data_IF_113294172267
#
_entry.id   IF_113294172267
#
_cell.length_a   1.000
_cell.length_b   1.000
_cell.length_c   1.000
_cell.angle_alpha   90.00
_cell.angle_beta   90.00
_cell.angle_gamma   90.00
#
_symmetry.space_group_name_H-M   'P 1'
#
loop_
_entity.id
_entity.type
_entity.pdbx_description
1 polymer ?
#
# COMPACT_ATOMS: atom_id res chain seq x y z
N UNK A 1 23.04 7.17 -8.90
CA UNK A 1 22.43 5.97 -9.27
C UNK A 1 21.43 5.16 -8.86
N UNK A 2 20.89 5.36 -7.12
CA UNK A 2 19.93 4.94 -6.84
C UNK A 2 18.64 5.49 -7.17
N UNK A 3 18.46 6.73 -7.21
CA UNK A 3 17.34 7.62 -7.57
C UNK A 3 16.86 7.48 -9.46
N UNK A 4 17.85 6.85 -9.75
CA UNK A 4 18.02 6.70 -11.52
C UNK A 4 17.19 5.22 -11.56
N UNK A 5 17.76 4.57 -10.70
CA UNK A 5 16.97 2.81 -10.38
C UNK A 5 15.59 3.50 -10.06
N UNK A 6 15.40 4.32 -9.40
CA UNK A 6 13.83 4.49 -8.24
C UNK A 6 13.09 5.39 -9.52
N UNK A 7 13.41 5.89 -11.01
CA UNK A 7 13.26 6.93 -11.82
C UNK A 7 12.15 5.53 -12.96
N UNK A 8 12.77 4.52 -13.38
CA UNK A 8 12.74 3.09 -13.66
C UNK A 8 12.02 2.31 -12.95
N UNK A 9 12.08 2.16 -11.49
CA UNK A 9 10.85 1.60 -10.83
C UNK A 9 9.49 2.16 -11.34
N UNK A 10 9.51 3.19 -10.73
CA UNK A 10 8.46 4.41 -10.60
C UNK A 10 7.84 4.43 -12.09
N UNK A 11 8.03 4.52 -13.22
CA UNK A 11 7.91 4.09 -14.58
C UNK A 11 7.12 2.88 -14.83
N UNK A 12 7.75 1.80 -14.22
CA UNK A 12 6.74 0.17 -14.34
C UNK A 12 5.72 0.27 -13.30
N UNK A 13 5.54 0.80 -12.31
CA UNK A 13 4.58 0.36 -11.47
C UNK A 13 3.52 1.74 -11.99
N UNK A 14 3.69 2.73 -12.44
CA UNK A 14 2.16 3.98 -12.94
C UNK A 14 1.91 3.65 -14.51
N UNK A 15 2.12 2.12 -15.02
CA UNK A 15 1.83 1.95 -16.48
C UNK A 15 0.43 1.69 -15.65
N UNK A 16 -0.50 2.15 -16.05
CA UNK A 16 -2.17 1.53 -15.93
C UNK A 16 -2.82 0.91 -16.80
N UNK A 17 -3.38 -0.84 -16.74
CA UNK A 17 -3.46 -1.36 -17.23
C UNK A 17 -5.15 -1.69 -16.74
N UNK A 18 -5.61 -1.14 -15.99
CA UNK A 18 -7.12 -1.09 -15.29
C UNK A 18 -8.04 -1.38 -16.73
N UNK A 19 -8.81 -2.31 -16.47
CA UNK A 19 -10.36 -2.23 -17.86
C UNK A 19 -11.29 -0.71 -17.18
N UNK A 20 -12.16 -0.51 -17.90
CA UNK A 20 -12.89 0.39 -17.84
C UNK A 20 -14.24 0.03 -17.14
N UNK A 21 -14.14 0.74 -15.77
CA UNK A 21 -15.08 0.24 -14.79
C UNK A 21 -17.01 1.14 -15.30
N UNK A 22 -17.66 0.21 -15.71
CA UNK A 22 -19.10 0.67 -15.87
C UNK A 22 -19.94 0.98 -14.96
N UNK A 23 -20.23 1.74 -14.25
CA UNK A 23 -20.93 2.23 -13.19
C UNK A 23 -22.79 1.96 -13.99
N UNK A 24 -22.57 0.59 -13.66
CA UNK A 24 -24.13 0.13 -13.95
C UNK A 24 -25.97 1.09 -13.97
N UNK A 25 -25.44 1.80 -12.67
CA UNK A 25 -26.25 2.43 -12.31
C UNK A 25 -26.49 3.95 -12.73
N UNK A 26 -25.78 4.41 -13.09
CA UNK A 26 -25.48 5.85 -13.64
C UNK A 26 -25.75 6.01 -15.51
N UNK A 27 -25.07 4.99 -15.64
CA UNK A 27 -24.52 4.55 -17.47
C UNK A 27 -23.59 5.68 -17.62
N UNK A 28 -22.25 6.38 -16.46
CA UNK A 28 -21.57 6.75 -16.87
C UNK A 28 -19.86 5.60 -16.76
N UNK A 29 -19.45 5.70 -17.35
CA UNK A 29 -17.92 4.70 -17.87
C UNK A 29 -16.96 5.42 -16.82
N UNK A 30 -16.16 5.28 -15.67
CA UNK A 30 -15.17 5.84 -15.23
C UNK A 30 -14.42 5.03 -15.72
N UNK A 31 -13.11 5.91 -15.85
CA UNK A 31 -11.93 5.02 -16.74
C UNK A 31 -10.74 5.93 -16.06
N UNK A 32 -10.27 4.91 -14.46
CA UNK A 32 -9.03 5.18 -13.88
C UNK A 32 -7.40 5.16 -14.97
N UNK A 33 -7.62 4.68 -16.18
CA UNK A 33 -6.90 5.25 -16.90
C UNK A 33 -6.51 6.71 -17.47
N UNK A 34 -7.28 7.81 -16.86
CA UNK A 34 -7.47 8.94 -17.32
C UNK A 34 -6.22 9.66 -15.95
N UNK A 35 -6.21 9.10 -15.03
CA UNK A 35 -6.36 9.81 -13.63
C UNK A 35 -4.86 9.19 -12.94
N UNK A 36 -4.17 8.44 -12.71
CA UNK A 36 -3.38 7.86 -12.25
C UNK A 36 -1.97 8.50 -12.60
N UNK A 37 -1.50 8.72 -13.57
CA UNK A 37 -0.58 9.68 -14.17
C UNK A 37 -0.43 10.70 -13.72
N UNK A 38 -1.36 11.33 -14.03
CA UNK A 38 -1.73 13.27 -13.49
C UNK A 38 -1.65 12.92 -11.88
N UNK A 39 -1.98 12.30 -11.20
CA UNK A 39 -1.83 11.95 -9.20
C UNK A 39 -0.53 11.68 -9.52
N UNK A 40 0.07 10.82 -10.19
CA UNK A 40 1.61 10.52 -10.23
C UNK A 40 2.54 11.98 -10.44
N UNK A 41 2.15 12.82 -11.27
CA UNK A 41 3.27 13.65 -12.12
C UNK A 41 2.97 14.95 -11.02
N UNK A 42 1.49 14.79 -9.99
CA UNK A 42 1.47 15.85 -9.40
C UNK A 42 2.28 15.41 -8.04
N UNK A 43 2.22 14.21 -7.77
CA UNK A 43 3.10 13.94 -6.31
C UNK A 43 4.47 14.32 -6.49
N UNK A 44 4.77 13.67 -7.50
CA UNK A 44 6.43 13.58 -8.20
C UNK A 44 7.00 14.51 -8.39
N UNK A 45 6.09 15.88 -8.82
CA UNK A 45 6.62 17.27 -8.74
C UNK A 45 6.68 17.82 -7.69
N UNK A 46 5.91 18.08 -6.51
CA UNK A 46 5.58 18.08 -4.95
C UNK A 46 6.42 17.53 -4.49
N UNK A 47 6.83 16.24 -4.37
CA UNK A 47 8.37 15.83 -3.80
C UNK A 47 9.58 15.85 -4.25
N UNK A 48 9.86 15.87 -5.64
CA UNK A 48 11.01 16.60 -6.01
C UNK A 48 12.00 15.47 -6.59
N UNK A 49 12.18 13.89 -6.75
CA UNK A 49 11.83 12.83 -6.87
C UNK A 49 11.58 11.44 -6.96
N UNK A 50 11.51 10.32 -7.47
CA UNK A 50 11.25 9.33 -8.00
C UNK A 50 10.00 8.53 -6.19
N UNK A 51 9.13 8.59 -6.34
CA UNK A 51 7.90 8.43 -5.37
C UNK A 51 8.40 7.12 -4.73
N UNK A 52 8.76 6.16 -5.31
CA UNK A 52 8.84 4.62 -4.52
C UNK A 52 10.76 5.13 -4.13
N UNK A 53 11.31 5.64 -4.63
CA UNK A 53 12.64 5.81 -4.44
C UNK A 53 12.58 6.53 -2.89
N UNK A 54 12.01 8.21 -3.17
CA UNK A 54 12.08 8.62 -1.67
C UNK A 54 10.98 7.86 -0.60
N UNK A 55 10.01 6.69 -0.94
CA UNK A 55 9.23 6.14 0.38
C UNK A 55 10.41 4.95 0.86
N UNK A 56 11.44 4.15 0.38
CA UNK A 56 12.47 3.05 0.38
C UNK A 56 13.61 3.94 1.17
N UNK A 57 14.23 5.19 1.02
CA UNK A 57 14.68 6.06 1.33
C UNK A 57 14.63 6.34 2.70
N UNK A 58 13.50 6.96 3.00
CA UNK A 58 12.62 7.42 4.36
C UNK A 58 13.01 6.32 5.04
N UNK A 59 12.42 5.21 5.00
CA UNK A 59 12.35 4.29 5.65
C UNK A 59 13.54 3.38 6.12
N UNK A 60 14.56 3.77 5.33
CA UNK A 60 15.93 3.46 5.41
C UNK A 60 16.85 4.32 6.27
N UNK A 61 16.27 5.30 6.55
CA UNK A 61 17.20 6.34 7.01
C UNK A 61 16.51 6.33 8.55
N UNK A 62 15.38 6.41 8.71
CA UNK A 62 14.56 6.29 9.68
C UNK A 62 14.54 4.77 10.49
N UNK A 63 14.39 3.50 10.34
CA UNK A 63 14.61 2.60 10.42
C UNK A 63 15.41 1.59 10.24
N UNK A 64 16.16 1.06 11.54
CA UNK A 64 17.49 0.63 12.27
C UNK A 64 17.20 -0.90 12.26
N UNK A 65 18.01 -1.86 12.41
CA UNK A 65 18.08 -3.10 12.76
C UNK A 65 17.52 -3.26 14.25
N UNK A 66 16.26 -4.15 14.10
CA UNK A 66 15.54 -4.55 15.75
C UNK A 66 14.63 -3.06 15.60
N UNK A 67 14.63 -2.41 14.80
CA UNK A 67 13.71 -1.11 15.44
C UNK A 67 12.64 -1.30 14.93
N UNK A 68 11.15 -0.89 14.65
CA UNK A 68 9.85 -1.36 14.05
C UNK A 68 9.17 -0.51 13.33
N UNK A 69 9.20 -1.04 12.21
CA UNK A 69 7.86 -0.53 10.78
C UNK A 69 6.24 -0.40 11.16
N UNK A 70 5.66 -0.15 10.96
CA UNK A 70 3.87 -0.37 10.98
C UNK A 70 3.43 -0.29 9.56
N UNK A 71 3.08 -1.27 9.48
CA UNK A 71 2.02 -1.56 7.59
C UNK A 71 1.50 -1.48 7.85
N UNK A 72 0.27 -0.63 7.73
CA UNK A 72 -1.32 -0.57 7.60
C UNK A 72 -1.94 -0.89 6.27
N UNK A 73 -2.93 -1.66 6.26
CA UNK A 73 -3.02 -2.22 5.12
C UNK A 73 -5.00 -2.79 4.79
N UNK A 74 -5.45 -2.66 3.68
CA UNK A 74 -6.38 -3.67 3.64
C UNK A 74 -7.78 -2.32 3.23
N UNK A 75 -8.28 -2.51 2.39
CA UNK A 75 -9.29 -1.38 1.81
C UNK A 75 -10.59 -2.93 1.45
N UNK A 76 -11.94 -1.91 1.59
CA UNK A 76 -12.92 -2.58 1.27
C UNK A 76 -13.58 -2.84 2.43
N UNK A 77 -13.83 -4.36 2.86
CA UNK A 77 -14.74 -4.99 3.60
C UNK A 77 -16.24 -5.04 3.34
N UNK A 78 -16.99 -5.58 4.34
CA UNK A 78 -18.55 -5.49 4.20
C UNK A 78 -19.60 -4.85 4.07
N UNK A 79 -20.71 -5.07 3.49
CA UNK A 79 -20.85 -6.35 2.61
C UNK A 79 -20.60 -7.20 1.58
N UNK A 80 -19.82 -5.38 1.36
CA UNK A 80 -19.57 -5.64 -0.93
C UNK A 80 -18.22 -7.14 -0.77
N UNK A 81 -17.26 -7.00 0.16
CA UNK A 81 -15.63 -7.26 -0.11
C UNK A 81 -15.64 -7.88 1.45
N UNK A 82 -16.46 -8.70 1.94
CA UNK A 82 -16.49 -9.34 3.55
C UNK A 82 -14.84 -8.94 4.01
N UNK A 83 -14.03 -9.68 3.34
CA UNK A 83 -12.23 -10.00 3.88
C UNK A 83 -11.31 -8.81 3.85
N UNK A 84 -11.73 -7.36 2.47
CA UNK A 84 -11.44 -6.95 2.04
C UNK A 84 -11.14 -6.95 0.31
N UNK A 85 -10.33 -6.49 -0.19
CA UNK A 85 -9.63 -6.24 -1.80
C UNK A 85 -8.34 -7.10 -1.71
N UNK A 86 -8.15 -7.61 -2.72
CA UNK A 86 -6.66 -8.05 -2.87
C UNK A 86 -5.19 -7.10 -2.84
N UNK A 87 -5.82 -5.91 -3.33
CA UNK A 87 -5.20 -5.01 -3.24
C UNK A 87 -4.73 -4.22 -2.09
N UNK A 88 -3.50 -3.86 -1.60
CA UNK A 88 -2.92 -3.14 -0.42
C UNK A 88 -2.09 -4.98 0.10
N UNK A 89 -2.51 -5.99 0.61
CA UNK A 89 -1.96 -6.98 1.07
C UNK A 89 -0.31 -7.50 0.16
N UNK A 90 -0.73 -7.73 -1.01
CA UNK A 90 0.74 -8.01 -1.43
C UNK A 90 1.59 -7.29 -1.35
N UNK A 91 1.57 -6.04 -1.63
CA UNK A 91 2.74 -4.53 -1.50
C UNK A 91 2.81 -4.88 0.28
N UNK A 92 1.63 -4.73 0.73
CA UNK A 92 2.28 -4.55 2.26
C UNK A 92 2.66 -5.83 2.52
N UNK A 93 3.02 -7.31 2.18
CA UNK A 93 3.56 -8.62 2.27
C UNK A 93 5.07 -7.94 1.13
N UNK A 94 5.16 -7.70 0.85
CA UNK A 94 6.31 -7.19 -0.03
C UNK A 94 7.73 -6.40 0.25
N UNK A 95 6.77 -5.32 0.77
CA UNK A 95 7.37 -4.07 1.89
C UNK A 95 8.12 -4.76 3.26
N UNK A 96 7.05 -5.74 3.73
CA UNK A 96 7.56 -6.83 4.63
C UNK A 96 8.46 -7.68 5.10
N UNK A 97 9.01 -8.20 3.52
CA UNK A 97 10.23 -9.35 3.45
C UNK A 97 11.02 -8.29 3.29
N UNK A 98 10.72 -7.58 1.98
CA UNK A 98 12.02 -6.51 2.03
C UNK A 98 13.09 -5.85 3.83
N UNK A 99 11.52 -5.17 4.53
CA UNK A 99 12.67 -4.94 5.60
C UNK A 99 12.94 -5.99 6.89
N UNK A 100 12.31 -6.96 6.74
CA UNK A 100 12.72 -8.36 7.50
C UNK A 100 13.67 -8.78 7.35
N UNK A 101 13.77 -8.92 5.93
CA UNK A 101 15.27 -9.49 4.96
C UNK A 101 16.48 -9.10 5.01
N UNK A 102 16.08 -7.79 4.08
CA UNK A 102 16.74 -6.78 3.96
C UNK A 102 17.54 -5.89 5.19
N UNK A 103 16.36 -5.31 6.07
CA UNK A 103 16.95 -3.86 7.25
C UNK A 103 17.07 -4.70 8.51
N UNK A 104 16.35 -6.10 8.47
CA UNK A 104 16.72 -6.73 9.84
C UNK A 104 15.33 -5.60 10.89
N UNK A 105 14.33 -5.10 10.50
CA UNK A 105 13.42 -4.21 11.16
C UNK A 105 12.08 -5.38 11.82
N UNK A 106 12.12 -4.91 12.87
CA UNK A 106 10.49 -5.42 12.73
C UNK A 106 9.47 -5.23 12.49
N UNK A 107 8.50 -5.81 12.19
CA UNK A 107 7.11 -5.43 11.79
C UNK A 107 6.02 -5.95 12.18
N UNK A 108 5.23 -4.76 12.47
CA UNK A 108 3.90 -4.81 13.01
C UNK A 108 3.10 -4.48 11.88
N UNK A 109 1.72 -5.32 11.25
CA UNK A 109 0.99 -5.22 10.58
C UNK A 109 -0.38 -4.32 11.59
N UNK A 110 -1.15 -3.69 10.88
CA UNK A 110 -1.98 -3.20 11.51
C UNK A 110 -3.29 -2.70 10.73
N UNK A 111 -4.82 -3.98 10.93
CA UNK A 111 -5.79 -3.56 9.84
C UNK A 111 -7.11 -3.83 10.80
N UNK A 112 -8.14 -3.96 9.82
CA UNK A 112 -9.18 -4.18 10.28
C UNK A 112 -9.39 -5.67 10.97
N UNK A 113 -10.06 -6.38 11.60
CA UNK A 113 -9.90 -7.59 12.19
C UNK A 113 -10.36 -8.50 10.83
N UNK A 114 -11.29 -8.50 9.89
CA UNK A 114 -11.41 -9.20 8.54
C UNK A 114 -10.58 -9.33 7.76
N UNK A 115 -9.13 -8.78 8.11
CA UNK A 115 -8.40 -8.50 7.18
C UNK A 115 -7.10 -9.58 7.58
N UNK A 116 -7.20 -10.40 8.76
CA UNK A 116 -6.14 -11.52 9.57
C UNK A 116 -6.41 -12.39 8.61
N UNK A 117 -7.26 -13.39 7.95
CA UNK A 117 -7.09 -14.73 6.94
C UNK A 117 -6.56 -14.29 6.06
N UNK A 118 -7.16 -13.43 4.72
CA UNK A 118 -6.15 -13.63 3.89
C UNK A 118 -4.86 -12.45 3.86
N UNK A 119 -4.38 -11.39 4.69
CA UNK A 119 -3.38 -10.98 4.85
C UNK A 119 -2.44 -12.33 5.83
N UNK A 120 -2.67 -13.62 6.30
CA UNK A 120 -1.78 -14.46 7.06
C UNK A 120 -1.60 -15.30 5.71
N UNK A 121 -2.45 -15.22 5.21
CA UNK A 121 -2.57 -16.26 3.37
C UNK A 121 -1.62 -15.94 2.90
N UNK A 122 -1.92 -14.36 2.68
CA UNK A 122 -0.77 -13.49 1.61
C UNK A 122 0.96 -13.55 2.19
N UNK A 123 1.16 -13.29 3.36
CA UNK A 123 2.12 -13.38 4.42
C UNK A 123 2.91 -14.90 4.06
N UNK A 124 2.40 -15.93 4.07
CA UNK A 124 2.59 -17.66 3.96
C UNK A 124 3.72 -17.54 2.38
N UNK A 125 2.68 -16.89 1.12
CA UNK A 125 3.31 -16.63 0.07
C UNK A 125 4.25 -16.40 -0.36
N UNK A 126 4.70 -15.21 0.44
CA UNK A 126 5.73 -14.43 0.75
C UNK A 126 7.28 -14.77 1.80
N UNK A 127 6.72 -16.18 1.76
CA UNK A 127 7.87 -16.97 3.21
C UNK A 127 7.56 -16.02 4.46
N UNK A 128 6.60 -15.37 4.55
CA UNK A 128 7.04 -14.55 6.34
C UNK A 128 5.70 -15.78 6.85
N UNK A 129 6.37 -15.46 7.71
CA UNK A 129 5.17 -15.66 9.51
C UNK A 129 4.61 -14.39 10.36
N UNK A 130 3.10 -14.28 10.23
CA UNK A 130 2.37 -13.61 10.61
C UNK A 130 1.85 -14.39 11.63
N UNK A 131 2.21 -13.95 12.76
CA UNK A 131 1.41 -14.34 14.41
C UNK A 131 0.39 -12.85 15.09
N UNK A 132 -0.54 -13.54 15.89
CA UNK A 132 -0.75 -12.41 17.69
C UNK A 132 -0.27 -12.20 17.90
N UNK A 133 -0.66 -11.34 18.93
CA UNK A 133 -0.27 -9.87 20.09
C UNK A 133 0.10 -11.46 21.01
N UNK A 134 1.04 -11.49 22.05
CA UNK A 134 0.91 -12.53 22.68
C UNK A 134 1.68 -14.27 22.50
N UNK A 135 1.65 -14.60 21.24
CA UNK A 135 2.48 -15.86 20.67
C UNK A 135 3.64 -15.51 20.27
N UNK A 136 4.17 -16.39 21.31
CA UNK A 136 5.58 -16.82 21.25
C UNK A 136 6.57 -17.41 20.19
N UNK A 137 7.06 -16.93 19.31
CA UNK A 137 7.75 -17.53 18.14
C UNK A 137 9.33 -17.16 18.58
N UNK A 138 10.35 -18.20 17.88
CA UNK A 138 11.80 -18.77 17.90
C UNK A 138 11.98 -17.73 16.76
N UNK A 139 10.96 -18.42 15.43
CA UNK A 139 11.15 -17.65 14.22
C UNK A 139 11.18 -16.14 13.90
N UNK A 140 11.81 -15.76 12.85
CA UNK A 140 11.71 -14.36 12.37
C UNK A 140 10.30 -14.31 12.04
N UNK A 141 9.17 -13.21 13.08
CA UNK A 141 8.04 -13.10 12.37
C UNK A 141 7.37 -11.43 12.23
N UNK A 142 6.38 -11.08 11.52
CA UNK A 142 5.88 -9.77 11.93
C UNK A 142 4.19 -10.21 12.80
N UNK A 143 3.75 -9.00 13.65
CA UNK A 143 2.94 -9.04 14.41
C UNK A 143 1.51 -8.68 13.81
N UNK A 144 0.57 -8.90 13.99
CA UNK A 144 -0.90 -8.27 13.53
C UNK A 144 -1.38 -7.81 14.64
N UNK A 145 -1.97 -6.39 14.95
CA UNK A 145 -2.66 -5.61 15.40
C UNK A 145 -4.10 -5.18 14.87
N UNK A 146 -4.75 -5.43 15.66
CA UNK A 146 -6.17 -4.90 15.09
C UNK A 146 -6.42 -3.60 15.39
N UNK A 147 -7.37 -2.84 14.61
CA UNK A 147 -8.15 -1.28 15.23
C UNK A 147 -9.73 -1.30 14.73
N UNK A 148 -10.23 -0.96 15.70
CA UNK A 148 -11.66 -0.75 16.21
C UNK A 148 -12.21 0.49 14.92
N UNK A 149 -13.30 0.56 14.33
CA UNK A 149 -14.40 1.33 13.62
C UNK A 149 -14.55 2.53 14.07
N UNK A 150 -15.09 2.54 15.54
CA UNK A 150 -15.15 3.64 16.27
C UNK A 150 -14.12 4.60 16.36
N UNK A 151 -14.73 6.02 16.46
CA UNK A 151 -13.20 6.99 16.81
C UNK A 151 -12.83 7.33 18.02
N UNK A 152 -13.43 7.24 18.91
CA UNK A 152 -12.71 7.29 20.07
C UNK A 152 -12.07 5.91 20.73
N UNK A 153 -12.76 4.87 20.49
CA UNK A 153 -12.35 3.53 20.40
C UNK A 153 -10.77 3.14 19.81
N UNK A 154 -10.62 3.80 18.31
CA UNK A 154 -9.62 3.78 17.42
C UNK A 154 -8.56 4.99 18.03
N UNK A 155 -9.06 6.28 18.26
CA UNK A 155 -7.62 7.15 18.75
C UNK A 155 -6.91 6.37 20.05
N UNK A 156 -7.82 6.13 21.01
CA UNK A 156 -7.32 5.41 22.29
C UNK A 156 -6.71 4.61 21.67
N UNK A 157 -6.93 3.22 20.45
CA UNK A 157 -5.67 2.34 20.34
C UNK A 157 -4.58 2.33 19.24
N UNK A 158 -4.40 3.40 18.47
CA UNK A 158 -3.57 4.12 18.14
C UNK A 158 -2.42 4.73 19.28
N UNK A 159 -3.00 5.78 20.19
CA UNK A 159 -2.00 5.90 21.16
C UNK A 159 -1.30 4.49 22.12
N UNK A 160 -2.27 3.25 22.12
CA UNK A 160 -1.67 2.80 22.99
C UNK A 160 -0.70 1.49 22.04
N UNK A 161 -0.54 1.75 21.09
CA UNK A 161 0.11 0.90 19.18
C UNK A 161 0.90 1.33 19.64
N UNK A 162 1.22 2.98 19.35
CA UNK A 162 2.46 3.65 19.13
C UNK A 162 3.31 3.63 20.58
N UNK A 163 2.60 3.64 21.60
CA UNK A 163 3.48 3.62 22.91
C UNK A 163 3.88 2.12 23.09
N UNK A 164 3.03 0.95 22.42
CA UNK A 164 3.90 -0.66 22.75
C UNK A 164 4.85 -0.08 21.85
N UNK A 165 4.68 -0.53 20.90
CA UNK A 165 5.60 -0.46 19.41
C UNK A 165 6.86 0.13 19.72
N UNK A 166 6.74 1.86 19.85
CA UNK A 166 6.98 2.73 19.16
C UNK A 166 8.18 2.55 17.80
N UNK A 167 7.04 2.45 17.03
CA UNK A 167 7.78 2.40 15.71
C UNK A 167 8.47 3.77 15.17
N UNK A 168 9.51 3.48 14.28
CA UNK A 168 10.49 4.54 13.16
C UNK A 168 9.54 5.01 12.21
N UNK A 169 8.38 3.98 11.76
CA UNK A 169 8.12 4.72 10.35
C UNK A 169 7.05 3.84 10.83
N UNK A 170 5.65 4.33 9.47
CA UNK A 170 3.99 3.90 9.84
C UNK A 170 3.97 4.15 7.82
N UNK A 171 3.65 2.92 7.29
CA UNK A 171 3.40 2.86 5.98
C UNK A 171 1.49 2.46 5.70
N UNK A 172 1.07 3.13 4.82
CA UNK A 172 -0.03 2.61 4.41
C UNK A 172 0.06 2.33 2.91
N UNK A 173 -1.14 0.98 2.94
CA UNK A 173 -1.12 0.47 2.04
C UNK A 173 -1.75 0.15 1.03
N UNK A 174 -2.48 0.80 0.36
CA UNK A 174 -3.81 0.52 -0.20
C UNK A 174 -4.92 0.60 1.12
N UNK A 175 -4.88 1.53 2.07
CA UNK A 175 -5.54 2.30 3.29
C UNK A 175 -6.70 3.44 3.37
N UNK A 176 -8.17 3.14 3.12
CA UNK A 176 -8.97 4.19 3.19
C UNK A 176 -8.65 5.48 4.31
N UNK A 177 -8.70 6.17 3.78
CA UNK A 177 -8.73 7.49 4.44
C UNK A 177 -10.21 8.06 4.38
N UNK A 178 -10.37 9.14 5.68
CA UNK A 178 -11.68 9.99 5.53
C UNK A 178 -11.61 11.03 4.90
N UNK A 179 -12.11 11.59 4.11
CA UNK A 179 -12.39 13.28 3.79
C UNK A 179 -11.97 14.58 5.31
N UNK A 180 -12.47 15.03 4.61
CA UNK A 180 -12.48 16.58 5.73
C UNK A 180 -13.08 16.52 6.61
N UNK A 181 -14.65 15.99 5.81
CA UNK A 181 -15.76 15.25 7.44
C UNK A 181 -15.71 14.66 7.84
N UNK A 182 -14.46 13.69 8.09
CA UNK A 182 -14.30 12.88 8.85
C UNK A 182 -15.09 11.61 8.19
N UNK A 183 -15.63 11.29 6.96
CA UNK A 183 -15.77 10.08 6.49
C UNK A 183 -15.04 9.65 5.83
N UNK A 184 -14.93 7.88 5.49
CA UNK A 184 -14.23 7.38 4.61
C UNK A 184 -15.28 7.23 3.21
N UNK A 185 -14.39 7.10 2.40
CA UNK A 185 -15.15 6.61 1.12
C UNK A 185 -14.57 5.29 0.41
N UNK A 186 -15.11 4.87 -0.74
CA UNK A 186 -13.94 4.13 -1.80
C UNK A 186 -14.08 4.88 -2.81
N UNK A 187 -13.74 4.87 -4.01
CA UNK A 187 -12.86 5.38 -5.50
C UNK A 187 -14.14 5.84 -6.08
N UNK A 188 -15.83 5.29 -6.37
CA UNK A 188 -17.14 5.99 -6.48
C UNK A 188 -17.68 6.46 -5.49
N UNK A 189 -16.72 7.31 -4.30
CA UNK A 189 -17.55 8.64 -3.88
C UNK A 189 -18.87 7.95 -2.59
N UNK A 190 -18.69 6.08 -2.76
CA UNK A 190 -19.83 5.85 -1.57
C UNK A 190 -18.95 5.89 -0.40
N UNK A 191 -19.81 5.81 0.78
CA UNK A 191 -19.12 6.01 2.02
C UNK A 191 -18.76 4.45 2.42
N UNK A 192 -17.76 4.01 3.10
CA UNK A 192 -17.25 2.74 3.91
C UNK A 192 -16.86 3.29 5.15
N UNK A 193 -17.51 4.50 5.94
CA UNK A 193 -17.16 4.66 7.12
C UNK A 193 -17.60 3.95 8.01
N UNK A 194 -18.60 2.85 8.13
CA UNK A 194 -19.26 2.35 9.24
C UNK A 194 -17.94 0.55 9.44
N UNK A 195 -17.21 0.45 8.17
CA UNK A 195 -16.73 -0.94 8.05
C UNK A 195 -15.36 -1.08 7.87
N UNK A 196 -14.79 0.35 8.57
CA UNK A 196 -13.53 0.79 8.55
C UNK A 196 -12.94 0.78 9.40
N UNK A 197 -11.37 0.39 9.88
CA UNK A 197 -10.78 0.71 11.24
C UNK A 197 -10.36 2.18 11.31
N UNK A 198 -10.62 3.06 12.00
CA UNK A 198 -10.23 4.74 11.89
C UNK A 198 -8.67 4.65 11.91
N UNK A 199 -7.95 4.27 11.04
CA UNK A 199 -6.43 4.62 10.63
C UNK A 199 -6.36 5.47 11.02
N UNK A 200 -6.80 6.79 10.39
CA UNK A 200 -5.93 8.29 10.55
C UNK A 200 -5.59 8.71 11.65
N UNK A 201 -6.20 8.15 12.50
CA UNK A 201 -5.87 8.37 14.40
C UNK A 201 -4.45 7.67 14.30
N UNK A 202 -3.58 6.96 13.79
CA UNK A 202 -2.32 6.25 13.74
C UNK A 202 -1.42 7.41 13.07
N UNK A 203 -2.27 8.01 12.09
CA UNK A 203 -1.51 8.67 11.23
C UNK A 203 -1.18 10.28 11.63
N UNK A 204 -2.29 11.24 12.28
CA UNK A 204 -2.59 12.04 12.47
C UNK A 204 -1.34 11.83 14.02
N UNK A 205 -1.48 10.53 14.70
CA UNK A 205 -0.74 10.93 16.05
C UNK A 205 0.41 10.28 15.93
N UNK A 206 1.47 9.77 14.55
CA UNK A 206 2.42 9.42 14.05
C UNK A 206 3.03 11.27 13.77
N UNK A 207 2.61 11.58 12.93
CA UNK A 207 2.86 12.77 12.49
C UNK A 207 2.91 14.20 13.87
N UNK A 208 2.40 14.09 14.47
CA UNK A 208 2.34 14.42 15.96
C UNK A 208 3.31 14.22 16.77
N UNK A 209 3.98 13.00 16.67
CA UNK A 209 5.14 12.50 17.54
C UNK A 209 6.64 12.42 16.61
N UNK A 210 6.22 12.68 15.58
CA UNK A 210 7.75 12.88 14.18
C UNK A 210 8.08 11.62 14.11
N UNK A 211 7.13 10.65 14.30
CA UNK A 211 7.87 9.08 13.38
C UNK A 211 7.40 9.49 11.71
N UNK A 212 8.07 8.80 11.05
CA UNK A 212 7.59 8.81 10.10
C UNK A 212 6.80 8.21 8.95
N UNK A 213 6.09 9.05 7.83
CA UNK A 213 4.75 8.03 7.32
C UNK A 213 4.74 8.10 5.80
N UNK A 214 4.43 7.49 5.68
CA UNK A 214 4.65 6.97 3.69
C UNK A 214 2.85 6.63 3.33
N UNK A 215 2.45 7.05 2.51
CA UNK A 215 1.24 6.46 2.13
C UNK A 215 1.32 6.02 0.36
N UNK A 216 0.49 4.88 0.32
CA UNK A 216 0.74 4.06 -0.70
C UNK A 216 -0.38 3.96 -1.49
N UNK A 217 -0.50 4.12 -2.51
CA UNK A 217 -2.34 4.42 -3.36
C UNK A 217 -2.22 5.17 -4.91
N UNK A 218 -3.59 4.23 -5.13
CA UNK A 218 -3.87 4.90 -6.59
C UNK A 218 -5.12 5.34 -6.88
N UNK A 219 -6.21 5.87 -5.90
CA UNK A 219 -7.72 6.35 -5.99
C UNK A 219 -7.71 7.47 -5.41
N UNK A 220 -6.93 8.11 -4.77
CA UNK A 220 -7.19 9.26 -4.23
C UNK A 220 -8.01 9.43 -2.69
N UNK A 221 -8.74 8.15 -1.87
CA UNK A 221 -9.33 8.13 -1.15
C UNK A 221 -8.37 7.37 -0.09
N UNK A 222 -7.44 7.05 -0.43
CA UNK A 222 -6.32 6.05 0.52
C UNK A 222 -5.34 7.29 1.72
N UNK A 223 -4.96 7.22 2.63
CA UNK A 223 -3.79 7.55 3.53
C UNK A 223 -2.86 8.41 2.48
N UNK A 224 -2.41 9.27 2.87
CA UNK A 224 -1.21 9.60 2.37
C UNK A 224 -1.93 10.85 0.58
N UNK A 225 -3.27 10.72 0.54
CA UNK A 225 -3.33 11.18 -0.71
C UNK A 225 -4.14 12.85 -0.23
N UNK A 226 -4.04 13.20 1.02
CA UNK A 226 -4.03 14.64 1.55
C UNK A 226 -2.97 15.53 1.06
N UNK A 227 -1.57 15.15 0.86
CA UNK A 227 -0.95 15.77 0.35
C UNK A 227 -1.02 16.13 -1.02
N UNK A 228 -1.54 15.64 -1.87
CA UNK A 228 -1.94 16.12 -3.51
C UNK A 228 -3.81 16.43 -3.13
N UNK A 229 -4.25 17.05 -1.82
CA UNK A 229 -5.85 16.61 -1.97
C UNK A 229 -6.50 17.73 -2.87
N UNK A 230 -5.83 19.09 -3.45
CA UNK A 230 -6.65 19.68 -4.54
C UNK A 230 -6.51 18.95 -5.85
N UNK A 231 -5.06 18.07 -6.25
CA UNK A 231 -5.37 17.64 -7.77
C UNK A 231 -6.42 16.13 -7.65
N UNK A 232 -6.34 15.73 -6.18
CA UNK A 232 -7.26 14.64 -5.99
C UNK A 232 -8.57 15.07 -6.67
N UNK A 233 -9.21 16.51 -5.72
CA UNK A 233 -10.64 17.02 -6.30
C UNK A 233 -10.91 17.50 -7.20
N UNK A 234 -9.79 18.16 -8.47
CA UNK A 234 -9.93 18.33 -9.36
C UNK A 234 -9.89 17.06 -10.59
N UNK A 235 -9.28 16.52 -10.06
CA UNK A 235 -8.98 15.12 -11.27
C UNK A 235 -9.86 14.05 -11.25
N UNK A 236 -10.52 13.99 -9.85
CA UNK A 236 -11.96 12.53 -9.88
C UNK A 236 -12.87 13.31 -9.78
N UNK A 237 -13.78 12.21 -10.76
CA UNK A 237 -15.35 12.80 -10.69
C UNK A 237 -15.92 12.99 -9.02
N UNK A 238 -15.58 12.50 -8.33
CA UNK A 238 -15.92 12.55 -6.94
C UNK A 238 -14.86 12.88 -5.71
N UNK A 239 -13.89 13.61 -6.92
CA UNK A 239 -13.13 14.16 -5.07
C UNK A 239 -13.25 15.32 -4.83
N UNK A 240 -14.57 16.06 -5.24
CA UNK A 240 -15.03 17.50 -4.30
C UNK A 240 -16.12 17.14 -4.02
N UNK A 241 -17.34 16.01 -4.46
CA UNK A 241 -17.68 15.93 -4.25
C UNK A 241 -18.86 14.08 -4.16
N UNK A 242 -18.78 13.85 -3.51
CA UNK A 242 -19.26 12.03 -3.06
C UNK A 242 -20.77 12.00 -3.37
N UNK A 243 -20.77 10.97 -3.64
CA UNK A 243 -22.75 10.15 -3.18
C UNK A 243 -23.19 10.40 -2.18
N UNK A 244 -22.42 10.50 -1.05
CA UNK A 244 -23.10 10.07 0.78
C UNK A 244 -23.82 11.77 1.06
N UNK A 245 -24.73 11.63 1.68
CA UNK A 245 -25.32 13.01 2.44
C UNK A 245 -23.89 13.87 2.98
N UNK A 246 -23.04 13.42 3.50
CA UNK A 246 -21.41 14.24 3.55
C UNK A 246 -21.74 15.04 2.51
N UNK A 247 -21.75 14.64 1.31
CA UNK A 247 -21.55 15.73 0.02
C UNK A 247 -19.64 16.35 0.19
N UNK A 248 -19.04 15.99 0.98
CA UNK A 248 -17.82 16.35 1.23
C UNK A 248 -16.78 15.94 0.24
N UNK A 249 -16.99 15.08 -0.95
CA UNK A 249 -16.23 14.58 -1.75
C UNK A 249 -15.16 13.07 -1.52
N UNK A 250 -14.59 12.35 -1.77
CA UNK A 250 -14.24 11.20 -1.70
C UNK A 250 -12.34 11.42 -1.22
N UNK A 251 -12.17 13.20 -1.40
CA UNK A 251 -10.71 13.16 -1.34
C UNK A 251 -10.21 12.69 0.35
N UNK A 252 -8.92 11.89 0.51
CA UNK A 252 -8.88 11.58 1.69
C UNK A 252 -8.07 12.68 2.19
N UNK A 253 -8.14 13.48 3.73
CA UNK A 253 -7.31 14.24 4.23
C UNK A 253 -6.16 14.27 4.99
N UNK A 254 -6.00 13.10 5.35
CA UNK A 254 -4.60 12.44 5.88
C UNK A 254 -3.55 12.70 4.99
N UNK A 255 -2.46 13.88 5.22
CA UNK A 255 -1.29 13.34 4.47
C UNK A 255 0.29 12.55 5.10
N UNK A 256 1.22 12.25 4.08
CA UNK A 256 1.93 11.71 4.81
C UNK A 256 3.79 12.21 4.17
N UNK A 257 4.40 11.91 5.16
CA UNK A 257 5.85 12.71 4.14
C UNK A 257 6.23 12.53 3.20
N UNK A 258 5.89 10.93 2.91
CA UNK A 258 6.14 10.33 1.17
C UNK A 258 5.04 10.04 0.84
N UNK A 259 4.52 10.44 -0.73
CA UNK A 259 3.19 9.59 -1.65
C UNK A 259 3.82 9.25 -2.62
N UNK A 260 3.80 8.17 -2.26
CA UNK A 260 3.90 6.76 -3.67
C UNK A 260 2.05 6.47 -4.23
N UNK A 261 1.93 7.55 -5.32
CA UNK A 261 1.33 7.28 -6.20
C UNK A 261 1.22 6.23 -7.53
N UNK A 262 0.87 4.56 -7.36
CA UNK A 262 1.23 3.37 -8.65
C UNK A 262 -0.30 3.78 -9.05
N UNK A 263 -0.37 3.06 -10.27
CA UNK A 263 -1.32 2.31 -10.98
C UNK A 263 -1.80 1.04 -9.91
N UNK A 264 -1.30 0.57 -9.62
CA UNK A 264 -2.00 -0.45 -8.74
C UNK A 264 -1.39 -0.56 -7.39
N UNK A 265 -1.75 -0.14 -6.13
CA UNK A 265 -1.14 0.40 -5.00
C UNK A 265 0.04 -0.97 -4.12
N UNK A 266 -0.79 -2.34 -4.90
CA UNK A 266 0.31 -3.13 -4.63
C UNK A 266 1.71 -3.06 -5.04
N UNK A 267 1.68 -2.79 -6.59
CA UNK A 267 2.89 -2.41 -7.79
C UNK A 267 3.51 -1.46 -6.88
N UNK A 268 3.10 -0.30 -6.64
CA UNK A 268 3.58 0.75 -5.34
C UNK A 268 4.65 0.40 -4.55
N UNK A 269 3.98 -1.10 -3.74
CA UNK A 269 4.44 -1.66 -1.95
C UNK A 269 5.58 -2.27 -3.04
N UNK A 270 5.71 -2.93 -4.31
CA UNK A 270 6.58 -3.87 -5.12
C UNK A 270 7.78 -2.70 -5.57
N UNK A 271 7.16 -1.72 -5.96
CA UNK A 271 8.40 -0.37 -6.18
C UNK A 271 9.44 0.14 -5.11
N UNK A 272 8.49 -0.03 -3.80
CA UNK A 272 9.56 0.59 -2.60
C UNK A 272 10.48 -0.73 -2.35
N UNK A 273 9.64 -2.38 -2.35
CA UNK A 273 10.32 -3.17 -1.80
C UNK A 273 11.69 -3.42 -2.36
N UNK A 274 11.83 -2.79 -4.10
CA UNK A 274 12.13 -3.10 -4.80
C UNK A 274 13.47 -1.95 -4.27
N UNK A 275 13.53 -0.83 -4.36
CA UNK A 275 14.21 -0.19 -3.92
C UNK A 275 14.88 -0.16 -2.65
N UNK A 276 13.86 -0.67 -1.74
CA UNK A 276 14.77 -1.24 -0.10
C UNK A 276 15.77 -2.41 -0.42
N UNK A 277 15.60 -3.67 -1.25
CA UNK A 277 16.46 -4.44 -1.44
C UNK A 277 17.69 -3.90 -2.60
N UNK A 278 17.75 -3.02 -3.20
CA UNK A 278 18.57 -2.29 -4.60
C UNK A 278 19.49 -1.60 -3.68
N UNK A 279 18.85 -0.65 -2.23
CA UNK A 279 19.31 0.40 -1.88
C UNK A 279 20.59 -0.03 -0.55
N UNK A 280 20.25 -1.70 -0.34
CA UNK A 280 20.56 -2.60 0.66
C UNK A 280 21.52 -3.53 -0.06
N UNK A 281 21.93 -3.75 -1.22
CA UNK A 281 22.89 -4.72 -1.96
C UNK A 281 22.23 -6.20 -1.35
N UNK A 282 21.00 -5.98 -1.41
CA UNK A 282 20.34 -7.07 -1.37
C UNK A 282 18.55 -7.84 -1.89
N UNK A 283 19.24 -7.72 -3.22
CA UNK A 283 17.91 -8.20 -4.42
C UNK A 283 17.05 -9.30 -3.77
N UNK A 284 17.70 -10.99 -3.11
CA UNK A 284 16.88 -11.60 -2.48
C UNK A 284 16.12 -11.45 -1.58
N UNK A 285 16.31 -9.60 -1.01
CA UNK A 285 14.93 -9.62 -0.37
C UNK A 285 13.96 -8.96 -1.28
N UNK A 286 13.69 -9.00 -1.89
CA UNK A 286 12.46 -8.66 -3.36
C UNK A 286 11.09 -9.96 -2.83
N UNK A 287 10.53 -10.00 -3.29
CA UNK A 287 9.75 -10.76 -3.63
C UNK A 287 9.93 -11.53 -5.36
N UNK A 288 9.89 -12.82 -5.53
CA UNK A 288 9.63 -12.72 -7.09
C UNK A 288 8.48 -13.62 -7.58
N UNK A 289 8.11 -13.88 -8.72
CA UNK A 289 7.07 -14.09 -9.37
C UNK A 289 5.93 -15.16 -8.93
N UNK A 290 7.37 -16.01 -8.51
CA UNK A 290 6.86 -17.73 -7.55
C UNK A 290 6.09 -17.20 -6.42
N UNK A 291 6.76 -16.44 -5.87
CA UNK A 291 6.35 -15.81 -4.60
C UNK A 291 4.99 -15.14 -4.99
N UNK A 292 4.80 -14.02 -5.85
CA UNK A 292 3.82 -13.27 -6.08
C UNK A 292 2.85 -14.06 -6.55
N UNK A 293 2.64 -14.96 -7.27
CA UNK A 293 1.75 -16.33 -7.63
C UNK A 293 0.79 -16.83 -6.16
N UNK A 294 2.04 -17.14 -5.45
CA UNK A 294 1.51 -18.20 -4.04
C UNK A 294 0.20 -17.01 -3.67
N UNK A 295 0.97 -15.72 -3.19
CA UNK A 295 -0.02 -14.60 -2.83
C UNK A 295 -0.77 -14.39 -2.75
N UNK A 296 -0.98 -14.35 -4.42
CA UNK A 296 -2.19 -13.93 -4.99
C UNK A 296 -2.90 -15.20 -4.12
N UNK A 297 -2.71 -15.76 -5.57
CA UNK A 297 -3.79 -17.65 -5.35
C UNK A 297 -4.00 -17.50 -3.43
N UNK A 298 -3.42 -17.55 -2.33
CA UNK A 298 -3.71 -17.75 -0.86
C UNK A 298 -4.76 -16.69 -0.57
N UNK A 299 -4.44 -15.63 -0.80
CA UNK A 299 -4.71 -14.33 -0.86
C UNK A 299 -6.51 -14.04 -0.93
N UNK A 300 -6.38 -15.32 -2.35
CA UNK A 300 -7.91 -14.90 -3.11
C UNK A 300 -8.77 -16.13 -2.55
N UNK A 301 -7.94 -17.52 -2.34
CA UNK A 301 -8.45 -18.54 -1.13
C UNK A 301 -8.61 -18.61 -0.02
N UNK A 302 -8.17 -17.55 0.52
CA UNK A 302 -8.86 -16.86 2.13
C UNK A 302 -9.81 -16.03 1.72
N UNK A 303 -10.36 -15.75 0.85
CA UNK A 303 -11.72 -15.11 0.12
C UNK A 303 -11.48 -13.54 0.21
N UNK A 304 -10.16 -12.72 -0.56
CA UNK A 304 -10.23 -11.62 -0.35
C UNK A 304 -10.55 -11.53 -2.44
N UNK A 305 -11.16 -10.73 -2.66
CA UNK A 305 -11.85 -10.15 -3.68
C UNK A 305 -10.79 -9.35 -4.53
N UNK A 306 -11.23 -9.45 -6.05
CA UNK A 306 -10.43 -8.45 -6.47
C UNK A 306 -11.23 -7.29 -6.61
N UNK A 307 -10.68 -6.08 -6.53
CA UNK A 307 -10.87 -4.70 -6.41
C UNK A 307 -12.17 -4.27 -7.30
N UNK A 308 -11.75 -4.59 -8.73
CA UNK A 308 -12.53 -4.03 -9.58
C UNK A 308 -13.43 -4.77 -10.20
N UNK A 309 -13.85 -6.09 -10.21
CA UNK A 309 -14.93 -7.26 -10.53
C UNK A 309 -15.29 -7.53 -8.83
N UNK A 310 -15.24 -7.58 -7.66
CA UNK A 310 -15.34 -8.18 -6.90
C UNK A 310 -15.93 -9.29 -6.70
N UNK A 311 -15.12 -10.19 -8.15
CA UNK A 311 -14.79 -11.73 -7.91
C UNK A 311 -13.80 -12.27 -7.26
N UNK A 312 -13.83 -13.53 -7.15
CA UNK A 312 -12.46 -14.72 -6.27
C UNK A 312 -11.68 -14.73 -7.72
N UNK A 313 -11.28 -13.26 -8.59
CA UNK A 313 -9.99 -13.93 -9.35
C UNK A 313 -8.66 -13.84 -9.16
N UNK A 314 -7.97 -14.22 -10.08
CA UNK A 314 -6.63 -14.21 -9.92
C UNK A 314 -6.27 -13.26 -10.18
N UNK A 315 -6.70 -11.85 -9.58
CA UNK A 315 -6.57 -10.85 -10.58
C UNK A 315 -6.33 -9.54 -9.51
N UNK A 316 -5.80 -8.59 -9.57
CA UNK A 316 -5.78 -7.27 -8.93
C UNK A 316 -6.01 -5.74 -9.37
N UNK A 317 -6.93 -4.91 -8.78
CA UNK A 317 -8.14 -4.16 -9.38
C UNK A 317 -7.95 -4.52 -10.98
N UNK A 318 -8.71 -5.63 -11.64
CA UNK A 318 -9.05 -5.92 -12.93
C UNK A 318 -7.84 -6.48 -13.65
N UNK A 319 -6.61 -6.62 -13.15
CA UNK A 319 -4.99 -7.06 -14.00
C UNK A 319 -5.08 -8.02 -13.61
N UNK A 320 -5.08 -8.83 -14.63
CA UNK A 320 -4.72 -10.62 -14.58
C UNK A 320 -3.01 -10.98 -13.62
N UNK A 321 -3.57 -12.61 -12.91
CA UNK A 321 -2.14 -12.77 -12.90
C UNK A 321 -0.32 -12.66 -13.39
N UNK A 322 -0.78 -12.41 -14.79
CA UNK A 322 0.33 -12.85 -15.67
C UNK A 322 1.05 -11.65 -15.41
N UNK A 323 0.43 -10.44 -15.52
CA UNK A 323 1.10 -8.98 -15.51
C UNK A 323 1.40 -8.86 -14.05
N UNK A 324 1.06 -9.11 -13.28
CA UNK A 324 1.88 -8.92 -11.63
C UNK A 324 2.79 -9.64 -12.09
N UNK A 325 3.08 -10.78 -12.42
CA UNK A 325 4.31 -11.70 -12.19
C UNK A 325 5.17 -11.30 -13.34
N UNK A 326 4.44 -10.41 -14.37
CA UNK A 326 5.54 -9.65 -15.30
C UNK A 326 6.16 -8.64 -14.56
N UNK A 327 5.18 -8.06 -14.10
CA UNK A 327 6.01 -6.31 -12.92
C UNK A 327 6.86 -7.01 -11.95
N UNK A 328 6.68 -7.90 -11.16
CA UNK A 328 8.01 -8.77 -10.26
C UNK A 328 9.09 -9.11 -10.79
N UNK A 329 9.19 -9.72 -12.06
CA UNK A 329 10.40 -10.08 -12.81
C UNK A 329 11.14 -8.93 -13.39
N UNK A 330 9.98 -8.23 -14.12
CA UNK A 330 11.23 -6.64 -14.90
C UNK A 330 12.00 -6.09 -13.12
N UNK A 331 10.86 -5.53 -12.32
CA UNK A 331 11.54 -4.97 -11.02
C UNK A 331 12.80 -5.97 -10.69
N UNK A 332 12.51 -7.15 -10.58
CA UNK A 332 13.60 -7.87 -9.70
C UNK A 332 15.02 -7.89 -10.70
N UNK A 333 14.52 -8.18 -12.29
CA UNK A 333 15.60 -8.18 -12.56
C UNK A 333 16.31 -7.05 -12.75
N UNK A 334 15.44 -5.43 -13.16
CA UNK A 334 16.22 -4.34 -13.17
C UNK A 334 17.06 -4.10 -12.01
N UNK A 335 16.55 -4.46 -10.64
CA UNK A 335 17.39 -4.20 -9.78
C UNK A 335 18.53 -4.83 -9.84
N UNK A 336 18.65 -5.98 -9.93
CA UNK A 336 19.84 -7.45 -9.66
C UNK A 336 20.98 -6.74 -10.79
N UNK A 337 20.35 -6.39 -12.32
CA UNK A 337 21.08 -6.13 -13.29
C UNK A 337 21.62 -4.56 -12.36
N UNK A 338 20.91 -3.30 -12.51
CA UNK A 338 21.57 -2.24 -11.32
C UNK A 338 22.90 -2.69 -10.43
N UNK A 339 22.69 -3.30 -9.99
CA UNK A 339 23.36 -4.11 -8.90
C UNK A 339 24.93 -4.68 -9.27
N UNK A 340 24.84 -4.86 -10.65
CA UNK A 340 25.96 -5.83 -11.32
C UNK A 340 26.33 -5.08 -12.13
N UNK A 341 28.25 -5.94 -12.28
CA UNK A 341 29.25 -4.70 -12.89
C UNK A 341 29.47 -5.68 -14.39
N UNK A 342 29.70 -5.55 -15.26
CA UNK A 342 30.20 -6.15 -16.06
C UNK A 342 31.14 -5.07 -17.07
N UNK A 343 32.70 -6.13 -17.43
CA UNK A 343 33.56 -5.53 -17.69
C UNK A 343 33.33 -5.56 -19.39
N UNK A 344 33.77 -4.55 -19.91
CA UNK A 344 33.89 -4.08 -21.50
C UNK A 344 34.89 -4.75 -21.84
N UNK A 345 34.90 -6.01 -22.95
CA UNK A 345 36.23 -6.46 -23.32
C UNK A 345 36.41 -5.77 -24.21
N UNK A 346 36.23 -4.50 -24.30
CA UNK A 346 36.93 -3.36 -25.45
C UNK A 346 37.68 -2.45 -24.71
N UNK A 347 37.97 -1.99 -23.48
CA UNK A 347 38.51 -1.38 -22.34
C UNK A 347 38.95 -1.66 -21.35
#
# INVERSE_FOLDING_TARGET
>A
MPEIVGEYVDRLVTVTMKPKRRITKSGSTLSQRDHVHRLYDTAREKLGAPLTYLAARLLLDRVGPGETVFLVTGAGGPPVRPVGEVDGYLGAAAITRAMMFGRKANVVFVSDDWAWEPLLATCRGADLILKRPGEEYMAISATFETMPRDHEPCERRATELLDQYRPKAIVAVERLGPNHKEVTHNGTGISRDPTQGKTQYLFDQAAARGIATVGIGDGGNEIGFGLIVDAVREILPHGLRCQCPCQGGMACRVTTDVLVVAAISDWGGYGVAANIAFQLEKPGAMINADMLERMLRNCVEAGALDGQSALPELADDGVPLIAHRACVDILNTLITIAASEVDDPAH
#
